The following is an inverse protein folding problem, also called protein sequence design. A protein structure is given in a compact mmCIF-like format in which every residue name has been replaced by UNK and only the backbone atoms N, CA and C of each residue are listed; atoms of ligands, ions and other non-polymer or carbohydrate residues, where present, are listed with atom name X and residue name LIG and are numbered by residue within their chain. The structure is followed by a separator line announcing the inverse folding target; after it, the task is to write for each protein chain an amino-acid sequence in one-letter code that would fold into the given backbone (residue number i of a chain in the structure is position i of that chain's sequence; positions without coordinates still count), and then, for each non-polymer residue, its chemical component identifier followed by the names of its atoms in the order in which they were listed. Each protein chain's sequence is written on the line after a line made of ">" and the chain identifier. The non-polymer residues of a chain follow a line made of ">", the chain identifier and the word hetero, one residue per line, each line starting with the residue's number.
data_IF_209914169840
#
_entry.id   IF_209914169840
#
_cell.length_a   1.000
_cell.length_b   1.000
_cell.length_c   1.000
_cell.angle_alpha   90.00
_cell.angle_beta   90.00
_cell.angle_gamma   90.00
#
_symmetry.space_group_name_H-M   'P 1'
#
loop_
_entity.id
_entity.type
_entity.pdbx_description
1 polymer ?
#
# COMPACT_ATOMS: atom_id res chain seq x y z
N UNK A 1 -60.06 4.76 0.15
CA UNK A 1 -58.97 3.83 0.87
C UNK A 1 -57.67 5.01 0.92
N UNK A 2 -57.20 5.33 2.49
CA UNK A 2 -55.91 5.91 2.80
C UNK A 2 -54.82 5.38 2.77
N UNK A 3 -54.06 4.80 1.15
CA UNK A 3 -52.87 4.29 0.99
C UNK A 3 -51.48 3.37 1.94
N UNK A 4 -52.29 2.51 3.06
CA UNK A 4 -51.42 2.21 3.51
C UNK A 4 -49.80 1.81 3.84
N UNK A 5 -49.54 2.02 2.63
CA UNK A 5 -47.84 1.08 1.95
C UNK A 5 -47.24 2.75 2.13
N UNK A 6 -48.17 3.73 1.02
CA UNK A 6 -47.27 4.93 1.07
C UNK A 6 -47.27 5.71 2.21
N UNK A 7 -48.47 5.90 3.30
CA UNK A 7 -48.12 6.31 4.54
C UNK A 7 -46.78 5.74 5.72
N UNK A 8 -46.56 4.70 5.70
CA UNK A 8 -45.82 3.99 6.00
C UNK A 8 -44.31 4.49 5.18
N UNK A 9 -44.19 4.35 4.13
CA UNK A 9 -42.97 4.78 3.43
C UNK A 9 -42.78 6.33 4.02
N UNK A 10 -43.81 6.91 3.75
CA UNK A 10 -43.40 8.86 4.71
C UNK A 10 -43.46 8.78 5.63
N UNK A 11 -43.99 7.72 6.96
CA UNK A 11 -43.41 8.15 8.15
C UNK A 11 -42.04 7.57 8.13
N UNK A 12 -41.98 6.41 7.22
CA UNK A 12 -40.26 6.08 7.18
C UNK A 12 -39.40 7.02 7.03
N UNK A 13 -39.58 7.95 5.67
CA UNK A 13 -38.66 8.74 5.50
C UNK A 13 -38.61 10.00 6.22
N UNK A 14 -39.33 10.58 7.00
CA UNK A 14 -39.60 11.33 7.95
C UNK A 14 -38.69 10.87 9.56
N UNK A 15 -38.81 9.70 9.73
CA UNK A 15 -37.44 8.98 10.94
C UNK A 15 -36.30 9.11 10.27
N UNK A 16 -36.33 9.06 8.73
CA UNK A 16 -34.94 8.96 8.28
C UNK A 16 -34.17 10.77 8.03
N UNK A 17 -35.21 11.63 8.34
CA UNK A 17 -35.10 13.15 8.22
C UNK A 17 -35.31 13.58 6.55
N UNK A 18 -36.09 12.66 5.87
CA UNK A 18 -36.05 13.37 4.70
C UNK A 18 -36.72 14.07 3.96
N UNK A 19 -37.86 14.66 4.91
CA UNK A 19 -39.09 15.38 4.94
C UNK A 19 -38.69 16.85 5.30
N UNK A 20 -37.49 16.85 5.51
CA UNK A 20 -36.98 18.47 6.03
C UNK A 20 -36.44 19.10 4.39
N UNK A 21 -36.89 18.82 3.53
CA UNK A 21 -36.58 19.68 2.44
C UNK A 21 -35.41 19.67 1.22
N UNK A 22 -34.67 18.20 1.87
CA UNK A 22 -33.77 17.93 1.05
C UNK A 22 -34.66 16.64 0.09
N UNK A 23 -35.71 16.29 0.12
CA UNK A 23 -36.25 15.57 -0.80
C UNK A 23 -37.74 16.02 -1.44
N UNK A 24 -38.42 15.75 -2.06
CA UNK A 24 -39.57 16.03 -3.06
C UNK A 24 -40.35 14.76 -3.32
N UNK A 25 -41.22 14.15 -2.54
CA UNK A 25 -42.31 12.75 -2.76
C UNK A 25 -43.14 12.77 -4.30
N UNK A 26 -43.07 12.11 -4.52
CA UNK A 26 -45.05 12.27 -5.98
C UNK A 26 -45.16 10.74 -5.75
N UNK A 27 -46.74 10.72 -5.17
CA UNK A 27 -47.57 9.97 -5.66
C UNK A 27 -48.53 10.06 -6.40
N UNK A 28 -49.10 8.85 -7.41
CA UNK A 28 -50.03 8.87 -8.31
C UNK A 28 -50.83 8.26 -7.33
N UNK A 29 -51.98 9.32 -7.33
CA UNK A 29 -53.64 9.12 -7.01
C UNK A 29 -54.47 9.49 -8.18
N UNK A 30 -54.47 8.63 -9.20
CA UNK A 30 -55.26 9.25 -10.40
C UNK A 30 -56.90 9.47 -10.70
N UNK A 31 -57.51 9.01 -9.21
CA UNK A 31 -58.90 9.31 -9.75
C UNK A 31 -59.37 9.51 -8.05
N UNK A 32 -58.20 9.95 -7.28
CA UNK A 32 -58.53 11.14 -6.18
C UNK A 32 -58.83 10.26 -4.82
N UNK A 33 -59.15 8.56 -5.33
CA UNK A 33 -59.86 7.87 -4.18
C UNK A 33 -58.85 6.90 -2.93
N UNK A 34 -57.71 6.99 -3.14
CA UNK A 34 -56.90 6.55 -2.64
C UNK A 34 -55.78 7.33 -1.47
N UNK A 35 -55.99 8.45 -2.11
CA UNK A 35 -54.37 9.42 -0.68
C UNK A 35 -55.29 10.69 -0.39
N UNK A 36 -55.69 11.27 -1.48
CA UNK A 36 -56.27 12.98 -1.22
C UNK A 36 -57.69 12.48 -0.17
N UNK A 37 -58.92 11.62 -0.61
CA UNK A 37 -59.91 11.20 -0.67
C UNK A 37 -60.80 12.72 -0.35
N UNK A 38 -62.06 12.14 0.00
CA UNK A 38 -63.26 13.21 -0.20
C UNK A 38 -62.79 14.27 1.15
N UNK A 39 -62.62 14.00 2.02
CA UNK A 39 -61.94 14.96 3.01
C UNK A 39 -60.99 15.93 2.94
N UNK A 40 -59.61 15.49 1.98
CA UNK A 40 -58.52 16.45 1.62
C UNK A 40 -57.53 15.85 2.46
N UNK A 41 -57.56 15.35 3.82
CA UNK A 41 -56.63 14.93 4.78
C UNK A 41 -56.31 13.40 4.68
N UNK A 42 -56.22 13.06 3.98
CA UNK A 42 -55.04 11.70 3.41
C UNK A 42 -54.34 11.19 4.38
N UNK A 43 -53.68 11.93 4.87
CA UNK A 43 -52.68 11.37 6.10
C UNK A 43 -53.26 10.81 7.24
N UNK A 44 -54.53 11.00 7.55
CA UNK A 44 -55.00 11.10 9.18
C UNK A 44 -55.81 9.44 9.00
N UNK A 45 -55.36 8.80 9.94
CA UNK A 45 -55.83 7.20 10.20
C UNK A 45 -56.33 7.08 11.31
N UNK A 46 -56.63 8.19 12.57
CA UNK A 46 -56.94 8.23 13.47
C UNK A 46 -55.83 7.08 14.64
N UNK A 47 -55.13 7.02 14.13
CA UNK A 47 -53.39 6.48 14.83
C UNK A 47 -52.82 7.35 15.63
N UNK A 48 -51.63 6.32 16.34
CA UNK A 48 -50.64 7.10 16.90
C UNK A 48 -49.74 7.97 16.42
N UNK A 49 -49.87 7.51 14.77
CA UNK A 49 -48.28 8.02 14.50
C UNK A 49 -49.10 9.20 13.19
N UNK A 50 -50.27 9.64 13.76
CA UNK A 50 -51.16 10.90 12.79
C UNK A 50 -50.06 11.74 12.55
N UNK A 51 -49.77 12.69 13.89
CA UNK A 51 -48.59 13.66 14.03
C UNK A 51 -47.51 13.67 13.10
N UNK A 52 -46.87 12.21 12.86
CA UNK A 52 -45.48 12.11 12.09
C UNK A 52 -45.98 11.90 10.74
N UNK A 53 -47.11 10.96 10.12
CA UNK A 53 -47.90 11.06 8.85
C UNK A 53 -47.93 12.93 8.70
N UNK A 54 -48.77 13.40 9.04
CA UNK A 54 -49.41 15.15 8.91
C UNK A 54 -47.36 15.89 8.30
N UNK A 55 -46.69 15.48 9.34
CA UNK A 55 -44.91 16.34 9.07
C UNK A 55 -44.60 15.57 7.51
N UNK A 56 -44.89 14.50 7.45
CA UNK A 56 -44.35 13.64 6.45
C UNK A 56 -44.92 14.10 5.57
N UNK A 57 -46.06 14.46 5.24
CA UNK A 57 -46.73 14.64 4.52
C UNK A 57 -46.70 15.90 3.59
N UNK A 58 -45.83 16.99 4.09
CA UNK A 58 -45.26 18.11 4.00
C UNK A 58 -44.45 18.18 2.97
N UNK A 59 -43.78 16.62 2.38
CA UNK A 59 -42.94 16.52 1.28
C UNK A 59 -43.82 16.42 0.13
N UNK A 60 -45.01 15.63 0.55
CA UNK A 60 -45.65 14.89 -0.34
C UNK A 60 -46.07 15.34 -1.74
N UNK A 61 -46.34 15.38 -3.18
CA UNK A 61 -47.01 16.05 -4.06
C UNK A 61 -48.35 14.61 -4.51
N UNK A 62 -49.37 14.83 -4.91
CA UNK A 62 -50.40 13.87 -5.44
C UNK A 62 -50.38 14.62 -6.97
N UNK A 63 -49.90 13.41 -7.71
CA UNK A 63 -50.62 13.42 -9.12
C UNK A 63 -51.94 13.08 -9.13
N UNK A 64 -52.74 13.78 -10.15
CA UNK A 64 -54.21 13.36 -10.27
C UNK A 64 -54.72 13.89 -11.42
N UNK A 65 -55.52 12.66 -12.11
CA UNK A 65 -55.95 13.89 -13.29
C UNK A 65 -57.05 14.68 -12.78
N UNK A 66 -57.53 15.74 -13.86
CA UNK A 66 -58.30 16.84 -13.15
C UNK A 66 -59.70 16.84 -12.89
N UNK A 67 -59.82 17.14 -11.75
CA UNK A 67 -61.29 16.49 -11.57
C UNK A 67 -61.96 17.21 -12.25
N UNK A 68 -63.35 16.92 -13.41
CA UNK A 68 -63.93 17.71 -13.91
C UNK A 68 -65.68 17.94 -13.16
N UNK A 69 -65.44 17.17 -12.10
CA UNK A 69 -66.81 17.17 -11.17
C UNK A 69 -67.44 18.29 -10.94
N UNK A 70 -66.62 19.57 -10.76
CA UNK A 70 -67.31 20.68 -10.41
C UNK A 70 -67.88 21.44 -12.23
N UNK A 71 -67.82 20.64 -13.76
CA UNK A 71 -67.89 21.29 -14.47
C UNK A 71 -69.52 20.92 -14.80
N UNK A 72 -70.34 22.00 -15.36
CA UNK A 72 -71.90 21.76 -15.32
C UNK A 72 -72.61 20.70 -16.48
N UNK A 73 -71.55 20.23 -17.18
CA UNK A 73 -71.23 19.91 -18.36
C UNK A 73 -71.41 18.05 -17.90
N UNK A 74 -70.46 17.70 -16.96
CA UNK A 74 -70.22 16.58 -16.03
C UNK A 74 -71.43 16.56 -15.42
N UNK A 75 -71.94 17.28 -13.90
CA UNK A 75 -72.99 17.31 -12.96
C UNK A 75 -74.44 16.97 -14.14
N UNK A 76 -74.47 17.26 -15.15
CA UNK A 76 -75.76 16.91 -15.92
C UNK A 76 -75.72 15.76 -16.45
N UNK A 77 -74.08 15.29 -16.97
CA UNK A 77 -74.11 13.78 -17.60
C UNK A 77 -74.12 12.88 -16.65
N UNK A 78 -73.27 13.25 -15.13
CA UNK A 78 -73.62 12.59 -13.90
C UNK A 78 -75.44 12.33 -12.99
N UNK A 79 -75.92 13.09 -13.42
CA UNK A 79 -77.49 13.70 -13.33
C UNK A 79 -78.23 12.40 -14.02
N UNK A 80 -78.38 12.78 -15.50
CA UNK A 80 -78.94 11.66 -16.41
C UNK A 80 -78.26 10.27 -16.44
N UNK A 81 -77.24 9.96 -15.95
CA UNK A 81 -76.94 8.76 -16.01
C UNK A 81 -76.97 7.91 -14.91
N UNK A 82 -77.49 8.39 -13.60
CA UNK A 82 -78.14 8.45 -12.55
C UNK A 82 -79.54 7.97 -12.63
N UNK A 83 -80.11 8.68 -13.23
CA UNK A 83 -81.88 8.31 -13.86
C UNK A 83 -81.92 7.43 -14.65
N UNK A 84 -81.10 7.05 -15.68
CA UNK A 84 -81.30 5.87 -16.58
C UNK A 84 -81.09 4.77 -15.65
N UNK A 85 -80.01 5.06 -14.82
CA UNK A 85 -79.47 3.35 -13.86
C UNK A 85 -80.87 3.00 -13.28
N UNK A 86 -81.07 4.28 -12.37
CA UNK A 86 -82.26 3.50 -11.49
C UNK A 86 -83.45 2.88 -12.26
N UNK A 87 -83.84 3.59 -13.78
CA UNK A 87 -84.54 2.66 -14.68
C UNK A 87 -84.53 1.37 -14.91
N UNK A 88 -83.32 1.32 -15.64
CA UNK A 88 -82.71 0.07 -16.50
C UNK A 88 -81.67 -0.99 -15.64
N UNK A 89 -81.74 -0.11 -14.49
CA UNK A 89 -80.24 -0.91 -13.66
C UNK A 89 -80.76 -0.80 -12.41
N UNK A 90 -82.14 -1.39 -11.54
CA UNK A 90 -82.56 -0.85 -10.24
C UNK A 90 -82.00 -1.46 -8.95
N UNK A 91 -81.23 -1.46 -7.90
CA UNK A 91 -80.54 -2.22 -7.08
C UNK A 91 -79.35 -2.66 -7.57
N UNK A 92 -78.13 -1.68 -8.26
CA UNK A 92 -77.10 -1.79 -8.88
C UNK A 92 -76.35 -0.57 -7.89
N UNK A 93 -75.59 -0.91 -7.68
CA UNK A 93 -74.78 0.23 -7.10
C UNK A 93 -73.59 1.39 -7.75
N UNK A 94 -74.10 2.16 -8.43
CA UNK A 94 -73.42 3.03 -9.90
C UNK A 94 -72.59 3.99 -9.37
N UNK A 95 -71.11 3.59 -9.78
CA UNK A 95 -69.93 4.40 -9.77
C UNK A 95 -69.92 4.69 -10.91
N UNK A 96 -69.69 6.26 -11.10
CA UNK A 96 -69.49 7.31 -11.93
C UNK A 96 -68.17 7.45 -11.89
N UNK A 97 -66.82 7.09 -13.06
CA UNK A 97 -65.24 7.25 -12.44
C UNK A 97 -65.34 7.83 -13.74
N UNK A 98 -64.24 8.59 -14.24
CA UNK A 98 -63.36 9.09 -15.26
C UNK A 98 -63.94 7.89 -17.11
N UNK A 99 -64.05 6.70 -16.71
CA UNK A 99 -64.01 5.85 -17.35
C UNK A 99 -65.44 6.08 -18.17
N UNK A 100 -65.97 6.06 -16.97
CA UNK A 100 -67.90 6.31 -17.74
C UNK A 100 -67.99 7.51 -18.58
N UNK A 101 -67.31 8.79 -18.24
CA UNK A 101 -67.51 9.83 -18.44
C UNK A 101 -66.23 10.22 -20.06
N UNK A 102 -65.47 9.03 -20.25
CA UNK A 102 -64.32 8.84 -21.14
C UNK A 102 -65.25 7.67 -22.46
N UNK A 103 -65.89 6.96 -22.13
CA UNK A 103 -66.91 6.34 -22.73
C UNK A 103 -67.83 6.97 -23.42
N UNK A 104 -68.99 8.14 -22.74
CA UNK A 104 -70.14 8.92 -23.19
C UNK A 104 -69.32 9.67 -24.58
N UNK A 105 -67.97 10.46 -24.06
CA UNK A 105 -67.64 11.14 -25.23
C UNK A 105 -67.26 10.35 -26.00
N UNK A 106 -66.66 9.49 -26.12
CA UNK A 106 -66.07 8.60 -27.02
C UNK A 106 -67.73 8.39 -28.32
N UNK A 107 -68.70 8.13 -27.65
CA UNK A 107 -69.89 7.50 -28.89
C UNK A 107 -70.42 9.03 -28.98
N UNK A 108 -70.15 9.99 -28.06
CA UNK A 108 -71.01 11.61 -28.85
C UNK A 108 -69.63 12.01 -29.81
N UNK A 109 -68.52 11.50 -29.70
CA UNK A 109 -67.67 12.29 -30.66
C UNK A 109 -67.70 11.64 -31.67
N UNK A 110 -68.38 9.93 -31.70
CA UNK A 110 -68.14 9.39 -33.16
C UNK A 110 -69.73 9.81 -33.73
N UNK A 111 -70.79 9.94 -33.04
CA UNK A 111 -71.70 10.67 -33.40
C UNK A 111 -71.54 11.94 -34.15
N UNK A 112 -71.22 12.55 -33.73
CA UNK A 112 -70.63 13.80 -34.49
C UNK A 112 -69.80 13.96 -35.55
N UNK A 113 -69.07 12.66 -35.63
CA UNK A 113 -68.17 12.41 -36.96
C UNK A 113 -69.34 11.88 -37.86
N UNK A 114 -69.87 11.38 -37.21
CA UNK A 114 -70.82 10.20 -38.79
C UNK A 114 -71.89 11.21 -39.50
N UNK A 115 -72.32 12.32 -38.30
CA UNK A 115 -73.14 13.06 -38.64
C UNK A 115 -72.52 14.32 -40.16
N UNK A 116 -71.67 14.74 -39.46
CA UNK A 116 -70.97 15.46 -40.44
C UNK A 116 -69.97 14.64 -41.45
N UNK A 117 -70.05 13.47 -41.86
CA UNK A 117 -69.41 12.42 -42.64
C UNK A 117 -70.62 12.16 -43.81
N UNK A 118 -71.86 12.29 -43.35
CA UNK A 118 -72.95 12.14 -43.94
C UNK A 118 -73.85 13.52 -44.63
N UNK A 119 -73.41 15.18 -43.63
CA UNK A 119 -73.86 16.53 -44.61
C UNK A 119 -72.54 16.89 -45.39
N UNK A 120 -71.81 15.67 -45.48
CA UNK A 120 -70.20 16.22 -46.92
C UNK A 120 -70.86 14.99 -48.22
N UNK A 121 -72.13 14.60 -47.67
CA UNK A 121 -72.54 13.44 -48.85
C UNK A 121 -71.50 12.13 -48.75
N UNK A 122 -70.83 12.09 -47.77
CA UNK A 122 -70.39 10.61 -47.95
C UNK A 122 -70.67 9.82 -47.25
N UNK A 123 -70.83 8.61 -47.83
CA UNK A 123 -71.29 6.96 -46.86
C UNK A 123 -70.09 6.68 -45.68
N UNK A 124 -71.07 6.37 -44.64
CA UNK A 124 -69.66 5.50 -43.66
C UNK A 124 -69.85 3.79 -44.37
N UNK A 125 -68.53 3.32 -44.45
CA UNK A 125 -68.40 2.30 -44.85
C UNK A 125 -66.87 1.76 -43.95
N UNK A 126 -67.02 0.30 -43.79
CA UNK A 126 -65.68 0.08 -43.28
C UNK A 126 -64.54 0.24 -44.23
N UNK A 127 -64.61 0.14 -45.85
CA UNK A 127 -63.20 1.61 -46.29
C UNK A 127 -62.41 2.77 -45.90
N UNK A 128 -63.75 3.25 -45.09
CA UNK A 128 -63.54 4.66 -45.01
C UNK A 128 -62.97 4.43 -43.65
N UNK A 129 -63.92 3.71 -42.74
CA UNK A 129 -64.14 4.17 -41.28
C UNK A 129 -62.37 4.70 -40.39
N UNK A 130 -61.67 4.04 -41.02
CA UNK A 130 -60.31 4.61 -40.15
C UNK A 130 -60.00 5.70 -40.15
N UNK A 131 -59.90 6.22 -41.95
CA UNK A 131 -60.20 7.91 -42.03
C UNK A 131 -60.91 8.59 -41.38
N UNK A 132 -62.12 8.34 -41.47
CA UNK A 132 -63.15 9.05 -40.53
C UNK A 132 -62.91 9.00 -39.28
N UNK A 133 -62.16 8.26 -38.45
CA UNK A 133 -62.18 8.61 -37.20
C UNK A 133 -60.73 8.86 -36.92
N UNK A 134 -59.86 9.11 -37.69
CA UNK A 134 -58.45 10.14 -37.59
C UNK A 134 -59.12 11.47 -38.00
N UNK A 135 -60.76 12.01 -38.24
CA UNK A 135 -60.12 13.46 -38.10
C UNK A 135 -60.65 14.57 -36.96
N UNK A 136 -60.37 13.44 -35.73
CA UNK A 136 -60.40 14.14 -34.20
C UNK A 136 -58.93 14.29 -34.06
N UNK A 137 -57.92 13.63 -34.62
CA UNK A 137 -56.46 13.78 -34.36
C UNK A 137 -56.20 15.08 -34.16
N UNK A 138 -55.36 15.22 -33.19
CA UNK A 138 -54.72 16.63 -33.44
C UNK A 138 -55.62 17.41 -32.86
N UNK A 139 -57.59 17.80 -32.72
CA UNK A 139 -58.37 18.50 -32.95
C UNK A 139 -59.02 18.00 -31.32
N UNK A 140 -59.19 19.36 -31.17
CA UNK A 140 -59.85 19.98 -29.69
C UNK A 140 -61.76 19.68 -30.18
N UNK A 141 -62.07 18.72 -29.36
CA UNK A 141 -63.19 18.44 -28.85
C UNK A 141 -63.96 19.14 -27.57
N UNK A 142 -65.02 20.35 -27.87
CA UNK A 142 -65.80 20.81 -26.91
C UNK A 142 -66.83 20.12 -26.73
N UNK A 143 -67.19 19.96 -25.55
CA UNK A 143 -68.76 19.86 -25.02
C UNK A 143 -68.59 18.49 -24.74
N UNK A 144 -67.16 17.53 -24.27
CA UNK A 144 -68.01 16.51 -23.53
C UNK A 144 -68.32 16.75 -22.34
N UNK A 145 -68.58 15.53 -21.96
CA UNK A 145 -69.39 15.28 -20.32
C UNK A 145 -67.28 15.39 -19.22
N UNK A 146 -66.40 14.88 -20.05
CA UNK A 146 -65.49 14.41 -18.79
C UNK A 146 -64.59 16.37 -19.84
N UNK A 147 -65.12 17.42 -19.89
CA UNK A 147 -64.93 18.59 -20.29
C UNK A 147 -64.01 18.94 -21.90
N UNK A 148 -62.70 19.37 -22.27
CA UNK A 148 -62.32 19.23 -23.43
C UNK A 148 -61.50 17.83 -23.77
N UNK A 149 -61.81 17.22 -24.87
CA UNK A 149 -60.89 15.88 -24.87
C UNK A 149 -60.58 16.26 -26.09
N UNK A 150 -58.88 16.02 -26.20
CA UNK A 150 -58.25 16.24 -27.22
C UNK A 150 -57.52 14.52 -27.50
N UNK A 151 -57.73 14.58 -28.57
CA UNK A 151 -56.99 13.06 -29.26
C UNK A 151 -55.54 13.76 -30.12
N UNK A 152 -54.19 13.46 -29.66
CA UNK A 152 -53.64 13.76 -30.16
C UNK A 152 -52.77 13.10 -31.63
N UNK A 153 -52.33 13.48 -32.44
CA UNK A 153 -51.85 12.72 -33.66
C UNK A 153 -51.28 11.25 -34.25
N UNK A 154 -51.73 10.42 -32.63
CA UNK A 154 -51.18 9.75 -32.81
C UNK A 154 -52.22 8.45 -32.21
N UNK A 155 -53.56 9.30 -32.29
CA UNK A 155 -55.18 8.88 -31.82
C UNK A 155 -55.04 8.37 -29.87
N UNK A 156 -54.09 9.34 -29.14
CA UNK A 156 -54.02 8.95 -28.10
C UNK A 156 -54.65 9.86 -27.17
N UNK A 157 -55.58 10.14 -26.29
CA UNK A 157 -56.24 11.01 -25.40
C UNK A 157 -55.19 12.04 -24.40
N UNK A 158 -55.21 12.93 -24.61
CA UNK A 158 -54.21 13.28 -23.82
C UNK A 158 -55.17 14.49 -22.61
N UNK A 159 -54.68 13.29 -21.76
CA UNK A 159 -55.69 14.11 -19.93
C UNK A 159 -54.78 15.11 -19.63
N UNK A 160 -55.84 16.18 -18.85
CA UNK A 160 -55.64 17.72 -18.21
C UNK A 160 -54.48 16.70 -16.59
N UNK A 161 -54.03 17.16 -16.39
CA UNK A 161 -53.86 16.85 -14.60
C UNK A 161 -53.33 18.00 -13.57
N UNK A 162 -53.74 16.92 -12.31
CA UNK A 162 -53.71 18.32 -10.96
C UNK A 162 -52.58 17.84 -10.54
N UNK A 163 -52.02 18.80 -9.96
CA UNK A 163 -50.67 18.53 -8.57
C UNK A 163 -51.41 19.41 -7.56
N UNK A 164 -51.80 18.28 -6.34
CA UNK A 164 -51.64 18.65 -5.32
C UNK A 164 -50.88 18.44 -3.93
N UNK A 165 -50.60 19.43 -3.02
CA UNK A 165 -50.01 19.42 -2.27
C UNK A 165 -50.58 19.90 -0.89
N UNK A 166 -50.00 19.92 0.27
CA UNK A 166 -50.58 20.36 1.28
C UNK A 166 -50.24 21.95 1.91
N UNK A 167 -50.87 22.50 2.33
CA UNK A 167 -51.16 23.68 2.17
C UNK A 167 -50.26 24.54 3.58
N UNK A 168 -50.60 23.62 4.36
CA UNK A 168 -49.09 24.28 5.84
C UNK A 168 -49.60 22.79 6.77
N UNK A 169 -48.43 22.75 7.40
CA UNK A 169 -48.75 21.74 8.61
C UNK A 169 -50.08 21.60 9.43
N UNK A 170 -50.71 23.26 9.91
CA UNK A 170 -51.77 22.84 11.20
C UNK A 170 -52.82 22.64 10.69
N UNK A 171 -53.42 23.10 9.34
CA UNK A 171 -53.98 22.46 8.59
C UNK A 171 -54.09 21.28 7.93
N UNK A 172 -52.95 21.24 7.34
CA UNK A 172 -52.17 19.49 6.74
C UNK A 172 -53.94 19.25 5.96
N UNK A 173 -54.28 20.26 4.70
CA UNK A 173 -54.97 20.34 3.96
C UNK A 173 -54.23 20.14 2.34
N UNK A 174 -54.68 18.77 1.65
CA UNK A 174 -54.28 18.76 0.07
C UNK A 174 -54.44 19.94 -0.76
N UNK A 175 -54.44 20.85 -1.28
CA UNK A 175 -54.47 22.01 -2.14
C UNK A 175 -54.44 21.95 -3.51
N UNK A 176 -55.03 22.35 -4.74
CA UNK A 176 -54.70 22.51 -6.10
C UNK A 176 -53.35 23.54 -5.80
N UNK A 177 -52.64 23.08 -6.19
CA UNK A 177 -50.95 24.09 -6.41
C UNK A 177 -50.47 24.15 -8.11
N UNK A 178 -50.77 23.13 -8.78
CA UNK A 178 -50.70 23.64 -10.31
C UNK A 178 -51.41 22.57 -11.37
N UNK A 179 -51.57 22.46 -12.10
CA UNK A 179 -53.05 22.08 -13.57
C UNK A 179 -51.43 22.16 -14.92
N UNK A 180 -51.64 20.66 -15.53
CA UNK A 180 -50.97 20.15 -16.53
C UNK A 180 -52.24 20.18 -18.22
N UNK A 181 -51.76 20.60 -18.53
CA UNK A 181 -52.86 20.85 -20.15
C UNK A 181 -52.50 20.09 -21.28
N UNK A 182 -53.10 18.58 -21.41
CA UNK A 182 -52.72 18.18 -22.32
C UNK A 182 -52.42 18.55 -23.55
N UNK A 183 -53.61 19.20 -23.92
CA UNK A 183 -54.22 19.50 -25.53
C UNK A 183 -53.01 20.33 -25.67
N UNK A 184 -52.08 21.59 -25.42
CA UNK A 184 -51.64 22.50 -24.98
C UNK A 184 -49.88 22.28 -24.44
N UNK A 185 -50.04 21.30 -23.89
CA UNK A 185 -48.71 20.59 -23.28
C UNK A 185 -47.78 21.80 -21.74
N UNK A 186 -48.82 22.39 -21.69
CA UNK A 186 -48.42 23.86 -20.94
C UNK A 186 -48.94 23.12 -19.31
N UNK A 187 -48.01 23.41 -18.36
CA UNK A 187 -47.80 23.56 -16.42
C UNK A 187 -48.49 25.37 -16.62
N UNK A 188 -49.41 25.01 -15.77
CA UNK A 188 -49.69 26.11 -14.48
C UNK A 188 -50.41 26.51 -13.37
N UNK A 189 -48.76 27.24 -12.57
CA UNK A 189 -49.64 27.17 -11.46
C UNK A 189 -50.67 27.78 -11.03
N UNK A 190 -50.82 27.35 -9.86
CA UNK A 190 -52.71 28.21 -9.51
C UNK A 190 -52.76 28.46 -7.82
N UNK A 191 -51.18 27.68 -7.24
CA UNK A 191 -50.90 28.65 -6.04
C UNK A 191 -50.01 28.19 -5.11
N UNK A 192 -48.67 29.12 -4.53
CA UNK A 192 -47.72 29.00 -4.17
C UNK A 192 -47.04 27.32 -3.44
N UNK A 193 -46.28 26.70 -3.93
CA UNK A 193 -45.95 25.55 -2.95
C UNK A 193 -45.32 26.28 -1.49
N UNK A 194 -45.69 25.56 -0.17
CA UNK A 194 -44.97 25.57 0.47
C UNK A 194 -44.13 24.70 1.07
N UNK A 195 -42.55 24.71 0.30
CA UNK A 195 -41.70 23.93 0.83
C UNK A 195 -41.02 23.69 2.49
N UNK A 196 -40.65 22.61 3.10
CA UNK A 196 -40.31 22.23 4.70
C UNK A 196 -39.09 22.58 4.92
N UNK A 197 -38.19 22.79 3.56
CA UNK A 197 -37.32 23.30 4.45
C UNK A 197 -36.61 24.83 5.08
N UNK A 198 -35.39 24.74 5.43
CA UNK A 198 -35.17 26.55 6.02
C UNK A 198 -35.14 27.84 5.27
N UNK A 199 -34.84 27.09 3.72
CA UNK A 199 -35.62 28.13 2.92
C UNK A 199 -36.26 28.32 2.66
N UNK A 200 -37.61 27.44 2.49
CA UNK A 200 -38.77 27.51 1.97
C UNK A 200 -38.73 27.09 0.37
N UNK A 201 -37.46 26.46 -0.33
CA UNK A 201 -37.36 26.35 -2.00
C UNK A 201 -37.41 25.02 -1.82
N UNK A 202 -37.65 24.55 -3.26
CA UNK A 202 -37.70 23.72 -3.64
C UNK A 202 -36.25 22.88 -3.47
N UNK A 203 -36.34 21.64 -3.35
CA UNK A 203 -35.05 20.25 -3.09
C UNK A 203 -34.27 21.15 -4.60
N UNK A 204 -32.90 20.56 -4.40
CA UNK A 204 -32.17 20.26 -5.70
C UNK A 204 -32.36 18.90 -6.22
N UNK A 205 -32.07 19.38 -7.59
CA UNK A 205 -32.43 17.94 -8.28
C UNK A 205 -31.53 16.89 -7.87
N UNK A 206 -30.10 17.57 -7.61
CA UNK A 206 -28.84 16.61 -6.89
C UNK A 206 -28.21 17.04 -6.02
N UNK A 207 -27.73 16.35 -5.09
CA UNK A 207 -27.29 16.68 -3.49
C UNK A 207 -25.91 17.38 -4.58
N UNK A 208 -25.51 17.83 -3.25
CA UNK A 208 -24.43 19.48 -3.66
C UNK A 208 -22.88 18.42 -3.48
N UNK A 209 -22.83 17.16 -3.21
CA UNK A 209 -21.46 16.49 -3.46
C UNK A 209 -22.15 15.32 -4.34
N UNK A 210 -23.07 15.19 -4.68
CA UNK A 210 -23.81 14.34 -5.61
C UNK A 210 -23.96 12.67 -4.76
N UNK A 211 -24.76 12.01 -5.24
CA UNK A 211 -25.59 11.04 -4.97
C UNK A 211 -24.10 9.66 -4.09
N UNK A 212 -23.02 9.46 -4.56
CA UNK A 212 -21.90 8.88 -3.66
C UNK A 212 -20.61 9.47 -3.75
N UNK A 213 -21.47 11.20 -3.60
CA UNK A 213 -19.55 11.73 -2.95
C UNK A 213 -18.82 11.86 -3.63
N UNK A 214 -19.26 11.92 -5.58
CA UNK A 214 -18.34 12.13 -6.27
C UNK A 214 -18.19 13.32 -7.00
N UNK A 215 -18.74 14.44 -6.40
CA UNK A 215 -18.19 15.98 -6.30
C UNK A 215 -16.74 16.49 -5.62
N UNK A 216 -15.41 16.77 -6.58
CA UNK A 216 -14.07 17.05 -6.65
C UNK A 216 -14.53 17.99 -5.37
N UNK A 217 -15.50 18.64 -5.09
CA UNK A 217 -15.61 20.03 -4.11
C UNK A 217 -15.60 19.16 -2.38
N UNK A 218 -16.46 18.14 -2.87
CA UNK A 218 -16.84 17.22 -1.36
C UNK A 218 -15.46 15.68 -1.04
N UNK A 219 -14.41 15.96 -2.14
CA UNK A 219 -13.49 14.52 -1.69
C UNK A 219 -12.38 15.40 -0.46
N UNK A 220 -11.87 14.37 0.13
CA UNK A 220 -10.88 14.91 0.84
C UNK A 220 -9.80 15.47 -0.03
N UNK A 221 -8.96 16.44 -0.27
CA UNK A 221 -8.18 16.46 -1.03
C UNK A 221 -6.68 15.76 0.02
N UNK A 222 -6.45 14.77 -0.91
CA UNK A 222 -5.27 14.22 -1.08
C UNK A 222 -4.20 15.08 -0.35
N UNK A 223 -3.57 14.92 0.69
CA UNK A 223 -2.42 15.22 1.22
C UNK A 223 -1.28 14.05 1.33
N UNK A 224 -0.24 14.23 0.70
CA UNK A 224 0.87 12.82 0.57
C UNK A 224 1.78 13.34 1.75
N UNK A 225 1.36 14.16 2.90
CA UNK A 225 2.22 14.18 4.29
C UNK A 225 2.53 13.22 4.85
N UNK A 226 1.60 12.21 4.45
CA UNK A 226 2.09 10.99 5.84
C UNK A 226 3.23 9.85 4.46
N UNK A 227 2.89 9.82 3.82
CA UNK A 227 3.90 9.16 2.62
C UNK A 227 4.92 9.26 2.15
N UNK A 228 4.89 11.06 2.18
CA UNK A 228 6.53 11.98 2.35
C UNK A 228 7.38 11.46 3.45
N UNK A 229 6.87 11.41 4.92
CA UNK A 229 7.47 11.54 6.01
C UNK A 229 7.87 9.82 5.95
N UNK A 230 6.97 8.90 5.11
CA UNK A 230 7.40 7.71 5.58
C UNK A 230 8.80 7.37 4.82
N UNK A 231 8.97 8.12 3.01
CA UNK A 231 9.66 8.05 2.15
C UNK A 231 10.98 8.99 2.98
N UNK A 232 11.08 9.85 3.85
CA UNK A 232 11.87 10.30 4.11
C UNK A 232 12.82 9.73 5.69
N UNK A 233 12.19 9.16 6.28
CA UNK A 233 12.43 8.28 7.57
C UNK A 233 13.31 7.42 7.22
N UNK A 234 13.00 6.50 5.82
CA UNK A 234 13.46 5.26 5.52
C UNK A 234 14.69 5.75 5.02
N UNK A 235 14.82 6.64 3.94
CA UNK A 235 15.97 7.32 3.38
C UNK A 235 16.88 7.77 4.57
N UNK A 236 16.96 7.92 5.73
CA UNK A 236 17.09 8.69 6.94
C UNK A 236 17.89 7.31 7.38
N UNK A 237 17.30 6.07 7.56
CA UNK A 237 17.41 4.71 8.13
C UNK A 237 18.61 3.99 7.35
N UNK A 238 18.29 4.13 6.05
CA UNK A 238 19.33 3.28 4.85
C UNK A 238 20.67 4.39 5.13
N UNK A 239 20.59 5.58 5.24
CA UNK A 239 22.09 6.22 5.22
C UNK A 239 23.07 5.89 6.43
N UNK A 240 22.21 5.89 7.88
CA UNK A 240 23.00 5.65 9.00
C UNK A 240 23.14 4.07 8.86
N UNK A 241 22.63 3.49 8.18
CA UNK A 241 22.94 2.03 8.26
C UNK A 241 24.19 2.11 7.26
N UNK A 242 24.42 2.49 6.30
CA UNK A 242 25.75 2.64 5.11
C UNK A 242 26.73 3.44 5.70
N UNK A 243 26.55 4.41 6.69
CA UNK A 243 27.70 4.83 7.33
C UNK A 243 28.36 3.85 8.46
N UNK A 244 26.81 3.45 9.39
CA UNK A 244 27.39 2.08 10.18
C UNK A 244 28.32 1.31 9.42
N UNK A 245 28.11 0.43 8.64
CA UNK A 245 28.52 -0.43 7.92
C UNK A 245 30.29 0.37 7.61
N UNK A 246 30.45 1.35 6.91
CA UNK A 246 31.85 2.00 6.92
C UNK A 246 32.29 2.42 8.39
N UNK A 247 32.37 2.67 9.20
CA UNK A 247 32.47 2.82 10.31
C UNK A 247 32.96 1.60 11.10
N UNK A 248 32.20 0.67 10.83
CA UNK A 248 32.29 -0.75 11.24
C UNK A 248 33.57 -1.46 10.57
N UNK A 249 33.53 -1.18 9.19
CA UNK A 249 34.81 -1.91 8.26
C UNK A 249 35.71 -0.96 9.02
N UNK A 250 35.99 0.12 8.91
CA UNK A 250 37.33 1.34 9.28
C UNK A 250 38.04 0.45 10.87
N UNK A 251 36.77 -0.08 11.85
CA UNK A 251 37.12 -0.34 12.90
C UNK A 251 38.23 -1.49 13.07
N UNK A 252 37.28 -2.73 12.48
CA UNK A 252 37.89 -3.82 11.73
C UNK A 252 39.31 -3.72 11.38
N UNK A 253 39.54 -3.18 10.56
CA UNK A 253 41.11 -3.04 9.70
C UNK A 253 42.04 -2.13 10.77
N UNK A 254 41.73 -1.46 11.59
CA UNK A 254 42.68 -0.86 12.57
C UNK A 254 42.57 -1.99 13.66
N UNK A 255 41.99 -2.53 14.40
CA UNK A 255 42.21 -3.70 15.09
C UNK A 255 43.02 -4.71 14.82
N UNK A 256 43.28 -5.05 13.09
CA UNK A 256 43.65 -5.99 12.69
C UNK A 256 44.78 -5.64 12.67
N UNK A 257 45.36 -4.19 12.43
CA UNK A 257 47.14 -3.75 12.64
C UNK A 257 47.31 -3.60 13.99
N UNK A 258 46.51 -3.67 15.21
CA UNK A 258 47.13 -3.53 16.27
C UNK A 258 47.60 -5.09 16.91
N UNK A 259 47.61 -5.73 16.37
CA UNK A 259 48.12 -7.30 16.97
C UNK A 259 49.49 -7.26 16.79
N UNK A 260 50.41 -7.13 17.82
CA UNK A 260 52.09 -7.15 17.75
C UNK A 260 52.47 -8.88 18.02
N UNK A 261 51.55 -9.99 18.18
CA UNK A 261 51.61 -11.14 17.82
C UNK A 261 52.95 -11.68 16.97
N UNK A 262 53.47 -11.34 16.09
CA UNK A 262 54.88 -11.95 15.63
C UNK A 262 55.94 -10.96 16.10
N UNK A 263 55.87 -10.20 17.17
CA UNK A 263 57.27 -9.64 17.76
C UNK A 263 57.48 -10.80 19.21
N UNK A 264 58.70 -11.42 18.57
CA UNK A 264 59.14 -11.68 19.69
C UNK A 264 60.19 -11.21 20.75
N UNK A 265 60.21 -11.75 22.28
CA UNK A 265 61.35 -11.34 22.75
C UNK A 265 62.43 -12.91 22.96
N UNK A 266 63.32 -12.50 23.08
CA UNK A 266 64.85 -13.66 23.15
C UNK A 266 64.51 -14.78 24.03
N UNK A 267 64.02 -14.31 25.18
CA UNK A 267 62.99 -15.64 26.32
C UNK A 267 61.82 -16.48 25.49
N UNK A 268 61.27 -16.01 24.65
CA UNK A 268 60.08 -16.61 23.93
C UNK A 268 60.99 -17.83 23.25
N UNK A 269 62.03 -18.31 22.67
CA UNK A 269 63.32 -18.64 21.71
C UNK A 269 63.91 -19.85 22.36
N UNK A 270 63.15 -21.16 22.31
CA UNK A 270 64.10 -22.06 23.16
C UNK A 270 65.07 -22.73 22.16
N UNK A 271 65.89 -22.98 22.24
CA UNK A 271 67.41 -23.28 21.36
C UNK A 271 67.25 -24.86 22.08
N UNK A 272 67.73 -25.77 21.36
CA UNK A 272 68.18 -27.05 21.70
C UNK A 272 69.24 -27.06 22.06
N UNK A 273 69.88 -27.89 23.56
CA UNK A 273 71.04 -28.19 23.77
C UNK A 273 70.57 -29.79 23.85
N UNK A 274 71.85 -30.18 23.01
CA UNK A 274 72.50 -31.90 23.56
C UNK A 274 72.86 -32.51 24.93
N UNK A 275 71.73 -32.91 25.25
CA UNK A 275 72.13 -34.10 26.74
C UNK A 275 72.89 -34.78 26.60
N UNK A 276 74.06 -34.46 27.27
CA UNK A 276 75.08 -35.52 27.87
C UNK A 276 74.99 -35.46 28.95
N UNK A 277 75.11 -37.48 29.17
CA UNK A 277 74.32 -37.87 30.86
C UNK A 277 75.41 -37.68 31.65
N UNK A 278 74.33 -37.90 32.80
CA UNK A 278 75.11 -39.22 34.16
C UNK A 278 73.59 -38.52 35.10
N UNK A 279 73.67 -40.30 35.30
CA UNK A 279 72.31 -40.71 36.28
C UNK A 279 73.05 -40.58 37.82
N UNK A 280 71.63 -40.07 38.59
CA UNK A 280 72.25 -40.82 40.35
C UNK A 280 70.87 -40.69 40.64
N UNK A 281 70.59 -42.19 41.12
CA UNK A 281 69.31 -42.29 42.25
C UNK A 281 69.74 -42.10 43.74
N UNK A 282 68.59 -41.46 44.14
CA UNK A 282 68.37 -42.44 45.80
C UNK A 282 66.97 -41.85 46.05
N UNK A 283 66.22 -42.85 46.75
CA UNK A 283 64.81 -42.31 47.55
C UNK A 283 65.15 -41.97 48.98
N UNK A 284 63.70 -41.33 49.64
CA UNK A 284 63.44 -41.57 50.35
C UNK A 284 62.20 -41.27 50.89
N UNK A 285 61.03 -41.77 51.42
CA UNK A 285 60.22 -42.02 52.08
C UNK A 285 59.44 -40.58 52.96
N UNK A 286 58.19 -40.05 53.31
CA UNK A 286 57.34 -40.89 54.21
C UNK A 286 56.23 -39.58 54.06
N UNK A 287 55.00 -40.46 54.19
CA UNK A 287 53.50 -40.13 54.35
C UNK A 287 53.21 -38.35 54.73
N UNK A 288 51.98 -37.92 54.39
CA UNK A 288 50.85 -37.67 54.65
C UNK A 288 49.05 -37.19 53.63
N UNK A 289 48.46 -37.23 54.22
CA UNK A 289 47.42 -37.83 53.48
C UNK A 289 46.70 -35.94 52.58
N UNK A 290 46.20 -36.63 51.41
CA UNK A 290 44.87 -35.89 51.22
C UNK A 290 44.67 -35.14 50.17
N UNK A 291 44.98 -34.96 48.53
CA UNK A 291 43.41 -34.75 47.47
C UNK A 291 43.83 -35.00 46.49
N UNK A 292 43.32 -35.98 45.51
CA UNK A 292 42.74 -36.27 44.20
C UNK A 292 42.79 -35.32 43.44
N UNK A 293 42.31 -35.69 41.96
CA UNK A 293 43.67 -36.01 41.44
C UNK A 293 43.61 -35.48 39.53
N UNK A 294 44.79 -35.18 39.37
CA UNK A 294 45.28 -35.31 37.91
C UNK A 294 44.88 -34.54 36.47
N UNK A 295 45.80 -34.10 35.84
CA UNK A 295 46.29 -33.68 34.46
C UNK A 295 46.83 -34.24 33.79
N UNK A 296 47.18 -34.54 32.27
CA UNK A 296 48.18 -34.32 31.81
C UNK A 296 48.27 -36.04 31.04
N UNK A 297 49.23 -35.79 29.42
CA UNK A 297 50.03 -36.43 28.97
C UNK A 297 49.83 -37.96 28.09
N UNK A 298 49.70 -37.93 27.24
CA UNK A 298 50.08 -39.18 26.40
C UNK A 298 51.19 -38.74 25.30
N UNK A 299 52.56 -39.38 25.91
CA UNK A 299 53.41 -39.37 24.93
C UNK A 299 53.42 -40.09 23.80
N UNK A 300 53.80 -40.40 22.32
CA UNK A 300 54.20 -41.19 21.37
C UNK A 300 55.28 -41.33 20.79
N UNK A 301 55.94 -42.68 21.60
CA UNK A 301 57.97 -42.20 21.42
C UNK A 301 57.96 -42.92 19.76
N UNK A 302 59.10 -42.36 19.30
CA UNK A 302 59.68 -43.08 18.09
C UNK A 302 60.22 -42.64 16.95
N UNK A 303 61.23 -41.48 16.89
CA UNK A 303 61.65 -41.65 15.58
C UNK A 303 63.49 -41.05 16.04
N UNK A 304 64.19 -42.46 15.62
CA UNK A 304 65.67 -42.38 15.73
C UNK A 304 66.34 -41.68 14.54
N UNK A 305 67.25 -40.67 14.32
CA UNK A 305 67.80 -40.25 13.26
C UNK A 305 69.30 -40.78 13.85
N UNK A 306 70.30 -41.65 12.92
CA UNK A 306 71.66 -41.92 13.23
C UNK A 306 71.96 -40.73 12.42
N UNK A 307 73.31 -39.96 12.96
CA UNK A 307 74.21 -39.42 12.21
C UNK A 307 75.56 -40.11 12.33
N UNK A 308 76.21 -40.56 11.52
CA UNK A 308 77.49 -41.19 11.46
C UNK A 308 78.73 -40.44 11.61
N UNK A 309 79.80 -40.85 12.29
CA UNK A 309 80.25 -39.60 13.05
C UNK A 309 82.20 -39.88 11.62
N UNK A 310 82.64 -38.86 11.37
CA UNK A 310 83.75 -38.66 10.65
C UNK A 310 84.74 -37.89 11.70
N UNK A 311 85.93 -39.28 11.84
CA UNK A 311 86.88 -38.67 12.28
C UNK A 311 87.82 -37.18 12.88
N UNK A 312 88.53 -36.90 13.86
CA UNK A 312 89.18 -36.34 13.92
C UNK A 312 90.96 -36.68 13.28
N UNK A 313 91.97 -36.03 13.02
CA UNK A 313 92.62 -34.74 13.78
C UNK A 313 92.77 -33.76 13.20
N UNK A 314 93.41 -33.21 14.50
CA UNK A 314 94.42 -32.06 13.86
C UNK A 314 95.14 -31.27 13.12
N UNK A 315 94.86 -30.03 13.81
CA UNK A 315 96.43 -29.00 13.58
C UNK A 315 95.81 -27.60 12.22
N UNK A 316 95.53 -26.61 12.90
CA UNK A 316 95.80 -25.24 12.28
C UNK A 316 95.47 -24.74 10.87
N UNK A 317 95.07 -23.89 11.40
CA UNK A 317 94.59 -22.31 10.55
C UNK A 317 93.84 -22.59 8.92
N UNK A 318 92.89 -21.80 8.66
CA UNK A 318 92.23 -20.58 8.40
C UNK A 318 90.87 -20.20 8.24
N UNK A 319 90.36 -19.35 8.27
CA UNK A 319 89.35 -18.51 8.01
C UNK A 319 87.83 -18.76 8.03
N UNK A 320 87.16 -17.31 8.43
CA UNK A 320 85.59 -17.43 7.85
C UNK A 320 84.40 -17.33 8.73
N UNK A 321 84.29 -15.82 9.65
CA UNK A 321 83.07 -15.70 10.40
C UNK A 321 81.57 -16.31 10.25
N UNK A 322 80.98 -17.53 9.76
CA UNK A 322 79.70 -17.98 9.61
C UNK A 322 78.64 -17.70 10.22
N UNK A 323 78.02 -16.90 9.36
CA UNK A 323 76.34 -16.62 9.56
C UNK A 323 75.98 -17.58 10.71
N UNK A 324 75.83 -17.70 12.22
CA UNK A 324 75.36 -18.76 12.55
C UNK A 324 73.39 -18.70 12.51
N UNK A 325 73.14 -19.58 11.70
CA UNK A 325 71.62 -20.36 11.71
C UNK A 325 71.77 -21.49 12.62
N UNK A 326 70.51 -20.61 13.66
CA UNK A 326 70.30 -21.87 14.40
C UNK A 326 68.57 -22.41 14.60
N UNK A 327 68.44 -23.74 14.55
CA UNK A 327 66.90 -23.99 14.88
C UNK A 327 66.58 -24.03 16.15
N UNK A 328 64.87 -23.27 16.35
CA UNK A 328 64.39 -23.41 17.52
C UNK A 328 63.55 -23.06 17.60
N UNK A 329 62.34 -23.36 19.04
CA UNK A 329 61.24 -23.75 19.33
C UNK A 329 60.35 -21.75 19.19
N UNK A 330 59.37 -21.51 18.31
CA UNK A 330 58.77 -20.45 18.93
C UNK A 330 57.18 -20.68 19.06
N UNK A 331 56.62 -19.93 20.17
CA UNK A 331 55.47 -20.53 20.42
C UNK A 331 54.89 -21.63 20.33
N UNK A 332 55.70 -22.81 19.97
CA UNK A 332 55.16 -24.24 19.36
C UNK A 332 55.59 -24.55 18.11
N UNK A 333 55.84 -23.62 17.53
CA UNK A 333 56.69 -23.56 16.22
C UNK A 333 57.96 -23.80 16.11
N UNK A 334 58.42 -25.09 15.29
CA UNK A 334 59.98 -24.78 14.65
C UNK A 334 60.57 -23.75 14.21
N UNK A 335 61.12 -23.42 14.33
CA UNK A 335 61.61 -21.97 13.92
C UNK A 335 63.13 -21.73 13.38
N UNK A 336 63.73 -21.26 12.27
CA UNK A 336 65.06 -20.69 11.89
C UNK A 336 64.94 -19.65 12.57
N UNK A 337 66.06 -19.76 13.55
CA UNK A 337 66.44 -17.77 14.21
C UNK A 337 67.96 -17.58 13.43
N UNK A 338 67.79 -16.73 12.50
CA UNK A 338 68.93 -15.67 11.84
C UNK A 338 69.26 -14.33 12.60
N UNK A 339 70.25 -14.75 13.18
CA UNK A 339 70.31 -13.02 13.46
C UNK A 339 71.11 -12.54 13.38
N UNK A 340 71.00 -10.59 12.84
CA UNK A 340 71.05 -10.12 12.19
C UNK A 340 72.17 -8.91 12.61
N UNK A 341 73.02 -8.16 11.86
CA UNK A 341 73.89 -7.45 11.88
C UNK A 341 73.88 -6.05 12.67
N UNK A 342 72.68 -5.63 12.84
CA UNK A 342 71.66 -4.77 13.09
C UNK A 342 71.28 -4.24 14.83
N UNK A 343 71.45 -3.49 15.47
CA UNK A 343 71.68 -3.64 16.80
C UNK A 343 70.38 -2.71 17.59
N UNK A 344 70.09 -2.18 15.93
CA UNK A 344 68.73 -0.44 17.16
C UNK A 344 67.78 -0.85 15.41
N UNK A 345 66.49 -0.89 15.48
CA UNK A 345 65.25 -0.71 15.05
C UNK A 345 64.25 -0.42 16.12
N UNK A 346 63.41 0.60 15.35
CA UNK A 346 62.61 1.57 16.41
C UNK A 346 61.64 1.20 15.21
N UNK A 347 59.94 0.63 15.90
CA UNK A 347 58.93 0.31 15.50
C UNK A 347 58.36 1.68 15.09
N UNK A 348 57.91 1.88 13.74
CA UNK A 348 57.12 2.91 13.20
C UNK A 348 55.37 1.94 12.52
N UNK A 349 54.52 3.01 12.41
CA UNK A 349 53.33 2.41 11.39
C UNK A 349 53.44 2.07 10.41
N UNK A 350 55.01 2.73 9.23
CA UNK A 350 55.05 2.01 7.71
C UNK A 350 55.31 0.72 8.28
N UNK A 351 56.36 0.34 8.97
CA UNK A 351 56.87 -0.75 9.77
C UNK A 351 56.03 -1.76 10.07
N UNK A 352 55.22 -1.02 10.96
CA UNK A 352 53.99 -2.47 10.76
C UNK A 352 52.97 -2.74 9.86
N UNK A 353 52.93 -1.59 8.80
CA UNK A 353 51.64 -2.46 7.78
C UNK A 353 53.13 -3.07 6.67
N UNK A 354 54.26 -2.91 6.40
CA UNK A 354 55.19 -3.68 5.85
C UNK A 354 55.26 -5.16 6.80
N UNK A 355 55.43 -5.09 7.70
CA UNK A 355 55.02 -6.87 8.06
C UNK A 355 54.05 -7.36 8.40
N UNK A 356 52.46 -6.55 8.32
CA UNK A 356 51.35 -7.15 7.92
C UNK A 356 51.24 -7.76 6.36
N UNK A 357 51.96 -6.85 5.55
CA UNK A 357 51.72 -7.54 4.17
C UNK A 357 53.37 -8.84 3.84
N UNK A 358 54.04 -8.69 4.82
CA UNK A 358 54.47 -9.88 4.77
C UNK A 358 54.07 -11.45 5.44
N UNK A 359 53.49 -10.88 6.80
CA UNK A 359 52.53 -12.16 7.41
C UNK A 359 51.17 -12.52 6.60
N UNK A 360 50.61 -11.63 5.73
CA UNK A 360 49.50 -11.85 4.97
C UNK A 360 50.19 -12.98 3.43
N UNK A 361 51.61 -12.49 3.23
CA UNK A 361 52.08 -13.35 1.89
C UNK A 361 52.27 -14.61 2.17
N UNK A 362 51.62 -15.45 2.03
CA UNK A 362 51.93 -16.86 1.95
C UNK A 362 51.81 -17.28 0.76
N UNK A 363 53.08 -18.03 0.23
CA UNK A 363 53.12 -18.80 -1.15
C UNK A 363 54.06 -20.31 -0.83
N UNK A 364 54.02 -21.22 -1.35
CA UNK A 364 54.56 -22.81 -1.28
C UNK A 364 56.13 -22.40 -1.67
N UNK A 365 56.45 -21.34 -2.72
CA UNK A 365 57.87 -21.30 -3.46
C UNK A 365 58.60 -20.11 -2.09
N UNK A 366 57.58 -19.25 -1.00
CA UNK A 366 58.36 -18.47 -0.03
C UNK A 366 58.54 -18.86 1.19
N UNK A 367 59.10 -18.58 1.33
CA UNK A 367 59.89 -19.05 2.91
C UNK A 367 58.83 -18.27 3.80
N UNK A 368 58.26 -18.42 4.46
CA UNK A 368 57.20 -18.18 5.61
C UNK A 368 57.75 -17.24 6.71
N UNK A 369 57.57 -16.00 6.62
CA UNK A 369 58.26 -14.92 8.03
C UNK A 369 56.64 -15.61 9.69
N UNK A 370 57.33 -15.90 10.14
CA UNK A 370 56.70 -16.34 11.63
C UNK A 370 57.03 -15.49 12.64
N UNK A 371 58.38 -14.57 12.68
CA UNK A 371 57.67 -13.91 13.54
C UNK A 371 59.36 -13.03 13.30
N UNK A 372 59.69 -11.64 14.38
CA UNK A 372 61.06 -11.18 14.50
C UNK A 372 61.30 -10.45 15.88
N UNK A 373 62.70 -10.72 16.21
CA UNK A 373 62.85 -10.20 17.84
C UNK A 373 63.44 -8.78 17.21
N UNK A 374 63.41 -7.82 18.28
CA UNK A 374 63.53 -6.62 17.77
C UNK A 374 64.21 -6.27 19.63
N UNK A 375 65.80 -6.40 20.04
CA UNK A 375 65.80 -6.16 21.07
C UNK A 375 67.76 -5.12 20.90
N UNK A 376 67.78 -4.45 21.94
CA UNK A 376 68.66 -3.55 22.28
C UNK A 376 70.23 -3.55 21.65
N UNK A 377 70.36 -4.76 21.77
CA UNK A 377 71.45 -5.59 21.47
C UNK A 377 72.07 -6.88 19.98
N UNK A 378 70.76 -7.30 20.19
CA UNK A 378 70.56 -8.26 19.29
C UNK A 378 69.44 -8.47 18.80
N UNK A 379 69.09 -8.34 17.08
CA UNK A 379 67.94 -8.30 16.61
C UNK A 379 67.71 -9.61 15.82
N UNK A 380 66.62 -10.54 15.60
CA UNK A 380 67.05 -11.79 14.62
C UNK A 380 65.22 -11.47 13.54
N UNK A 381 65.33 -12.62 12.87
CA UNK A 381 63.81 -13.42 11.95
C UNK A 381 64.17 -14.25 12.23
N UNK A 382 62.51 -14.83 12.41
CA UNK A 382 62.12 -16.19 12.82
C UNK A 382 61.20 -16.73 11.59
N UNK A 383 62.09 -17.66 11.17
CA UNK A 383 60.90 -18.09 9.77
C UNK A 383 61.06 -19.76 10.37
N UNK A 384 59.99 -19.86 8.82
CA UNK A 384 59.24 -21.39 9.49
C UNK A 384 60.29 -22.58 8.62
N UNK A 385 60.72 -23.29 10.01
CA UNK A 385 61.45 -24.82 9.07
C UNK A 385 60.98 -25.53 8.50
N UNK A 386 61.66 -25.40 7.47
CA UNK A 386 61.30 -27.06 6.21
C UNK A 386 62.15 -27.82 6.34
N UNK A 387 60.84 -29.05 5.98
CA UNK A 387 61.08 -30.44 6.11
C UNK A 387 62.45 -30.93 5.60
N UNK A 388 62.75 -30.53 4.38
CA UNK A 388 63.76 -30.91 3.52
C UNK A 388 65.50 -30.74 3.84
N UNK A 389 65.59 -29.47 4.72
CA UNK A 389 66.80 -29.08 4.86
C UNK A 389 66.96 -27.78 3.89
N UNK A 390 67.50 -26.57 4.32
CA UNK A 390 67.89 -25.63 3.41
C UNK A 390 68.93 -25.96 2.55
N UNK A 391 68.71 -25.10 1.64
CA UNK A 391 70.05 -25.35 0.69
C UNK A 391 71.40 -24.25 1.36
N UNK A 392 72.36 -24.71 1.17
CA UNK A 392 73.14 -23.84 1.67
C UNK A 392 74.46 -23.54 0.92
N UNK A 393 73.06 -22.46 0.22
CA UNK A 393 73.45 -21.51 -0.93
C UNK A 393 74.46 -20.33 -0.61
N UNK A 394 75.97 -20.97 -0.36
CA UNK A 394 76.84 -19.93 -0.16
C UNK A 394 77.50 -19.40 -1.45
N UNK A 395 76.49 -19.20 -2.31
CA UNK A 395 76.66 -18.06 -3.73
C UNK A 395 75.85 -16.87 -3.84
N UNK A 396 75.39 -16.61 -3.33
CA UNK A 396 74.30 -15.34 -3.56
C UNK A 396 74.92 -14.05 -3.28
N UNK A 397 76.20 -13.79 -2.82
CA UNK A 397 76.74 -12.49 -2.10
C UNK A 397 77.66 -11.61 -3.24
N UNK A 398 77.67 -12.10 -4.73
CA UNK A 398 78.03 -11.45 -5.57
C UNK A 398 77.26 -11.27 -6.95
N UNK A 399 76.15 -11.33 -7.04
CA UNK A 399 75.82 -10.28 -8.02
C UNK A 399 75.30 -8.88 -8.24
N UNK A 400 76.40 -8.23 -8.75
CA UNK A 400 76.13 -7.00 -8.92
C UNK A 400 75.16 -6.91 -9.88
N UNK A 401 73.93 -6.27 -9.67
CA UNK A 401 72.80 -5.73 -10.84
C UNK A 401 72.91 -4.27 -10.48
N UNK A 402 73.55 -3.77 -11.82
CA UNK A 402 73.25 -2.41 -12.14
C UNK A 402 71.45 -2.69 -12.74
N UNK A 403 71.37 -1.84 -12.13
CA UNK A 403 69.97 -1.24 -13.03
C UNK A 403 70.03 0.52 -13.22
N UNK A 404 69.95 0.55 -14.65
CA UNK A 404 70.02 1.63 -15.18
C UNK A 404 68.83 2.63 -14.67
N UNK A 405 69.22 3.83 -15.06
CA UNK A 405 68.94 4.65 -14.07
C UNK A 405 67.76 5.69 -15.16
N UNK A 406 66.34 5.56 -15.43
CA UNK A 406 65.31 6.59 -15.76
C UNK A 406 63.84 6.05 -15.21
N UNK A 407 63.74 7.76 -14.26
CA UNK A 407 62.09 7.99 -14.02
C UNK A 407 62.21 8.10 -12.45
N UNK A 408 62.71 8.99 -11.91
CA UNK A 408 61.77 10.17 -10.83
C UNK A 408 61.63 9.14 -9.68
N UNK A 409 62.25 8.79 -8.71
CA UNK A 409 62.14 8.29 -6.86
C UNK A 409 62.67 9.34 -6.34
N UNK A 410 62.48 10.18 -5.74
CA UNK A 410 63.19 10.43 -4.33
C UNK A 410 63.76 9.64 -3.36
N UNK A 411 65.00 10.04 -3.34
CA UNK A 411 65.95 9.29 -2.10
C UNK A 411 65.44 9.01 -1.12
N UNK A 412 65.34 7.78 -0.54
CA UNK A 412 64.88 7.48 0.74
C UNK A 412 66.11 6.37 0.95
N UNK A 413 67.30 7.07 2.47
CA UNK A 413 68.30 6.81 2.83
C UNK A 413 68.09 5.22 3.70
N UNK A 414 69.34 4.39 3.26
CA UNK A 414 69.20 3.30 3.36
C UNK A 414 70.23 2.70 4.68
N UNK A 415 68.89 2.79 5.76
CA UNK A 415 69.83 2.30 7.08
C UNK A 415 69.12 0.69 7.61
N UNK A 416 68.71 0.17 6.99
CA UNK A 416 68.12 -0.83 7.78
C UNK A 416 68.64 -2.35 6.41
N UNK A 417 69.39 -2.38 5.43
CA UNK A 417 69.80 -3.33 4.59
C UNK A 417 70.15 -4.64 4.71
N UNK A 418 70.78 -4.89 6.20
CA UNK A 418 70.73 -6.47 6.21
C UNK A 418 69.92 -7.03 6.69
N UNK A 419 69.10 -6.28 7.61
CA UNK A 419 68.30 -7.10 8.41
C UNK A 419 66.72 -7.15 7.27
N UNK A 420 66.80 -5.92 6.58
CA UNK A 420 65.52 -6.51 5.98
C UNK A 420 66.44 -7.34 4.24
N UNK A 421 67.49 -7.60 3.87
CA UNK A 421 67.92 -7.95 2.76
C UNK A 421 67.52 -9.38 3.44
N UNK A 422 68.13 -9.95 4.93
CA UNK A 422 67.17 -11.10 5.26
C UNK A 422 65.71 -11.42 5.19
N UNK A 423 64.80 -10.49 5.40
CA UNK A 423 63.51 -10.80 5.41
C UNK A 423 63.04 -10.32 3.90
N UNK A 424 63.96 -9.54 3.05
CA UNK A 424 63.68 -9.28 1.26
C UNK A 424 64.62 -11.05 0.57
N UNK A 425 65.39 -11.93 0.83
CA UNK A 425 65.70 -13.32 1.18
C UNK A 425 64.85 -14.36 1.29
N UNK A 426 63.83 -14.18 2.02
CA UNK A 426 62.76 -15.08 2.23
C UNK A 426 62.40 -15.30 0.73
N UNK A 427 62.31 -14.42 -0.47
CA UNK A 427 62.49 -14.90 -1.58
C UNK A 427 62.94 -16.14 -2.75
N UNK A 428 63.89 -17.34 -1.75
CA UNK A 428 64.89 -17.94 -2.39
C UNK A 428 64.22 -19.32 -1.56
N UNK A 429 63.73 -20.35 -2.15
CA UNK A 429 63.47 -21.52 -1.91
C UNK A 429 64.14 -22.92 -0.76
N UNK A 430 63.14 -23.14 0.01
CA UNK A 430 62.97 -24.43 0.12
C UNK A 430 62.72 -25.52 -1.31
#
# INVERSE_FOLDING_TARGET
>A
MNSPLLRKFMIQASRLKMCEGEYAFFALDLYMDDIIGIGKNGWEQHDEFDDEARHAYMSLFILTLMDKRPLPAYQKFEKDVRELAVKYYPNQKIDINYHTGAFHDSVIMFAVNANMTVSEGLNISQANIISLTQRFWGVVFEGGASGRVYIDPYGDRSDDHSLYHMNNENDAEFVLVANYFGYRKQYEEVSNITWPGPNSTAPLNRPVCGYQREDPSCQPKYRPITEITIGISFGILVLVGVVGMFVYRKIKEDAALSSMDWLATWDEVLFTKNPTGESRTSLTTSNTRASTPDHLTSAIPGVKFAVYPGKEPSTVSTTTTELRTVSAIFRGNSVLVRECDKHKIELNHHLLVEVKNVRVTNHENLLRFVGAIIGPEKTAVLNEMCSKGNLQVRWLYDVNIHFNKERGSRIISFNSFDFWLSIRICRICC
#
